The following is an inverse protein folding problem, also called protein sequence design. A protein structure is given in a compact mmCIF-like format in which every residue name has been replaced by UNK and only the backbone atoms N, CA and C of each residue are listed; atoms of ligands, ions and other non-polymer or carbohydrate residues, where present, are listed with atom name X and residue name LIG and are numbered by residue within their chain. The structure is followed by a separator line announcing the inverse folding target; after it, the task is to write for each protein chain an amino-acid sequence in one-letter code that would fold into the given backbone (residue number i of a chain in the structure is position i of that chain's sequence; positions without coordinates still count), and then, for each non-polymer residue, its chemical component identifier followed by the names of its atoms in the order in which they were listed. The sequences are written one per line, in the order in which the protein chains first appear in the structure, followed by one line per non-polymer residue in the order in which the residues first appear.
data_IF_741412750911
#
_entry.id   IF_741412750911
#
_cell.length_a   1.000
_cell.length_b   1.000
_cell.length_c   1.000
_cell.angle_alpha   90.00
_cell.angle_beta   90.00
_cell.angle_gamma   90.00
#
_symmetry.space_group_name_H-M   'P 1'
#
loop_
_entity.id
_entity.type
_entity.pdbx_description
1 polymer ?
#
# COMPACT_ATOMS: atom_id res chain seq x y z
N UNK A 1 -59.50 -20.85 48.06
CA UNK A 1 -58.66 -19.17 47.69
C UNK A 1 -57.60 -18.97 46.66
N UNK A 2 -57.00 -19.29 45.50
CA UNK A 2 -56.32 -17.99 44.81
C UNK A 2 -56.59 -18.19 43.59
N UNK A 3 -56.65 -16.80 42.57
CA UNK A 3 -57.56 -17.02 41.23
C UNK A 3 -56.07 -17.31 40.66
N UNK A 4 -56.64 -18.08 39.85
CA UNK A 4 -55.52 -18.35 38.11
C UNK A 4 -56.37 -17.23 37.07
N UNK A 5 -55.21 -16.17 36.76
CA UNK A 5 -55.27 -14.98 35.95
C UNK A 5 -54.50 -15.13 34.67
N UNK A 6 -55.53 -15.02 33.81
CA UNK A 6 -54.61 -14.40 32.70
C UNK A 6 -53.89 -15.26 31.27
N UNK A 7 -55.50 -15.50 30.08
CA UNK A 7 -55.05 -14.60 28.62
C UNK A 7 -54.11 -14.97 28.09
N UNK A 8 -53.83 -16.03 27.50
CA UNK A 8 -54.17 -15.88 25.71
C UNK A 8 -53.23 -14.70 25.46
N UNK A 9 -51.94 -14.91 24.43
CA UNK A 9 -51.21 -14.38 23.38
C UNK A 9 -50.42 -14.79 22.34
N UNK A 10 -50.77 -15.25 21.28
CA UNK A 10 -49.55 -15.33 19.69
C UNK A 10 -48.49 -15.60 20.11
N UNK A 11 -48.31 -17.07 19.31
CA UNK A 11 -46.64 -17.21 18.49
C UNK A 11 -47.16 -16.51 17.31
N UNK A 12 -45.49 -16.15 17.23
CA UNK A 12 -45.35 -16.09 15.86
C UNK A 12 -43.77 -16.78 15.56
N UNK A 13 -43.91 -18.08 15.17
CA UNK A 13 -42.95 -18.59 14.14
C UNK A 13 -42.58 -17.97 12.53
N UNK A 14 -41.99 -18.34 11.73
CA UNK A 14 -40.42 -18.14 11.28
C UNK A 14 -39.96 -16.73 10.64
N UNK A 15 -39.40 -15.88 10.71
CA UNK A 15 -38.76 -15.64 9.83
C UNK A 15 -36.55 -15.34 9.93
N UNK A 16 -36.47 -16.25 9.61
CA UNK A 16 -34.06 -16.43 8.98
C UNK A 16 -34.90 -15.57 8.16
N UNK A 17 -34.75 -13.83 8.14
CA UNK A 17 -34.10 -12.91 7.36
C UNK A 17 -32.66 -13.44 7.66
N UNK A 18 -32.04 -14.36 7.01
CA UNK A 18 -30.77 -14.33 6.64
C UNK A 18 -30.17 -13.01 6.70
N UNK A 19 -29.34 -11.98 7.39
CA UNK A 19 -28.26 -11.57 7.30
C UNK A 19 -27.07 -11.52 6.86
N UNK A 20 -27.30 -11.53 5.13
CA UNK A 20 -26.28 -11.97 4.31
C UNK A 20 -25.33 -10.97 5.20
N UNK A 21 -24.42 -11.15 5.81
CA UNK A 21 -23.02 -10.39 6.17
C UNK A 21 -22.29 -10.59 5.51
N UNK A 22 -21.91 -9.34 4.59
CA UNK A 22 -20.98 -9.29 3.47
C UNK A 22 -19.85 -9.10 3.89
N UNK A 23 -19.06 -10.20 4.20
CA UNK A 23 -17.68 -10.27 4.71
C UNK A 23 -16.89 -9.72 3.72
N UNK A 24 -16.49 -8.12 4.26
CA UNK A 24 -15.39 -7.55 3.00
C UNK A 24 -14.17 -8.05 3.71
N UNK A 25 -13.53 -9.07 2.88
CA UNK A 25 -12.66 -9.43 2.79
C UNK A 25 -11.40 -8.19 2.35
N UNK A 26 -11.18 -7.31 3.39
CA UNK A 26 -10.11 -6.54 2.97
C UNK A 26 -8.38 -7.58 4.08
N UNK A 27 -8.21 -7.58 2.36
CA UNK A 27 -6.71 -8.12 2.49
C UNK A 27 -5.60 -7.02 2.90
N UNK A 28 -5.72 -6.50 4.14
CA UNK A 28 -4.45 -5.88 4.69
C UNK A 28 -2.95 -6.88 5.03
N UNK A 29 -2.76 -6.45 3.77
CA UNK A 29 -1.41 -7.44 4.21
C UNK A 29 -0.41 -6.80 5.78
N UNK A 30 0.44 -7.30 6.21
CA UNK A 30 0.90 -7.15 7.27
C UNK A 30 1.57 -5.85 6.91
N UNK A 31 1.16 -4.72 7.70
CA UNK A 31 1.85 -3.42 8.19
C UNK A 31 2.86 -3.80 8.77
N UNK A 32 4.07 -3.76 8.09
CA UNK A 32 4.90 -3.66 8.22
C UNK A 32 5.66 -2.51 9.18
N UNK A 33 5.96 -2.83 10.48
CA UNK A 33 5.93 -1.30 11.55
C UNK A 33 6.80 -0.27 11.22
N UNK A 34 6.20 0.82 11.33
CA UNK A 34 7.77 2.03 10.23
C UNK A 34 8.58 1.33 11.02
N UNK A 35 9.77 1.40 10.12
CA UNK A 35 11.15 1.07 10.77
C UNK A 35 11.80 2.55 11.18
N UNK A 36 11.79 3.06 12.08
CA UNK A 36 12.36 4.29 12.62
C UNK A 36 13.16 4.76 11.84
N UNK A 37 13.22 5.84 10.93
CA UNK A 37 14.10 6.05 10.01
C UNK A 37 15.08 7.60 10.23
N UNK A 38 15.98 7.25 10.83
CA UNK A 38 17.00 8.41 10.75
C UNK A 38 17.24 8.64 9.63
N UNK A 39 17.07 10.07 9.31
CA UNK A 39 16.95 10.99 7.88
C UNK A 39 18.74 11.28 8.04
N UNK A 40 19.36 10.63 6.81
CA UNK A 40 21.07 11.06 6.50
C UNK A 40 21.31 10.04 7.02
N UNK A 41 22.61 9.75 6.92
CA UNK A 41 23.69 10.16 5.75
C UNK A 41 23.31 9.45 4.67
N UNK A 42 23.39 9.83 3.65
CA UNK A 42 23.44 9.07 2.40
C UNK A 42 24.97 9.17 1.61
N UNK A 43 24.99 7.91 1.40
CA UNK A 43 26.21 7.22 0.77
C UNK A 43 26.66 7.81 -0.60
N UNK A 44 27.82 8.20 -0.81
CA UNK A 44 28.16 9.31 -2.13
C UNK A 44 27.64 8.04 -3.50
N UNK A 45 27.66 6.52 -3.23
CA UNK A 45 27.33 5.51 -4.38
C UNK A 45 25.49 5.33 -4.55
N UNK A 46 25.14 6.29 -3.80
CA UNK A 46 23.56 6.32 -3.59
C UNK A 46 22.76 7.74 -4.21
N UNK A 47 24.44 8.23 -4.43
CA UNK A 47 23.89 9.88 -4.98
C UNK A 47 23.78 9.95 -6.79
N UNK A 48 22.08 9.69 -6.73
CA UNK A 48 21.61 10.13 -8.08
C UNK A 48 22.24 10.93 -9.33
N UNK A 49 22.53 11.77 -9.02
CA UNK A 49 23.47 13.36 -9.08
C UNK A 49 24.63 13.24 -9.37
N UNK A 50 25.55 12.35 -9.46
CA UNK A 50 26.97 11.90 -9.78
C UNK A 50 27.57 13.06 -9.80
N UNK A 51 27.16 14.25 -11.08
CA UNK A 51 28.30 15.15 -11.60
C UNK A 51 27.75 16.31 -10.96
N UNK A 52 27.09 16.57 -9.58
CA UNK A 52 25.94 17.85 -9.31
C UNK A 52 27.35 19.23 -9.64
N UNK A 53 28.50 19.10 -9.61
CA UNK A 53 29.53 20.25 -9.50
C UNK A 53 30.38 20.21 -10.63
N UNK A 54 29.73 19.70 -11.77
CA UNK A 54 29.99 19.64 -13.22
C UNK A 54 32.28 19.28 -13.20
N UNK A 55 32.47 18.40 -11.93
CA UNK A 55 33.62 17.78 -12.11
C UNK A 55 34.18 16.69 -12.96
N UNK A 56 33.22 16.58 -13.70
CA UNK A 56 33.19 15.24 -14.41
C UNK A 56 32.72 16.08 -16.36
N UNK A 57 32.94 15.44 -16.76
CA UNK A 57 32.53 16.20 -18.63
C UNK A 57 30.73 16.26 -18.85
N UNK A 58 30.20 17.47 -18.91
CA UNK A 58 28.62 17.32 -18.61
C UNK A 58 28.77 17.46 -19.99
N UNK A 59 28.77 16.99 -21.05
CA UNK A 59 28.23 16.65 -22.51
C UNK A 59 27.85 15.37 -22.49
N UNK A 60 27.41 14.96 -23.67
CA UNK A 60 26.78 13.62 -23.28
C UNK A 60 27.98 12.69 -23.46
N UNK A 61 29.14 12.61 -24.42
CA UNK A 61 29.85 11.34 -23.43
C UNK A 61 29.90 11.00 -22.25
N UNK A 62 30.18 12.21 -21.65
CA UNK A 62 30.19 12.44 -19.76
C UNK A 62 29.09 11.46 -19.87
N UNK A 63 28.00 11.43 -20.19
CA UNK A 63 26.49 11.33 -19.75
C UNK A 63 26.41 9.72 -20.08
N UNK A 64 26.91 9.56 -20.70
CA UNK A 64 26.67 7.85 -21.41
C UNK A 64 27.95 7.50 -20.83
N UNK A 65 29.43 7.64 -20.48
CA UNK A 65 30.06 7.50 -19.27
C UNK A 65 29.43 7.34 -17.65
N UNK A 66 28.16 7.55 -17.40
CA UNK A 66 27.88 7.13 -15.88
C UNK A 66 26.63 7.09 -15.85
N UNK A 67 26.41 6.24 -16.96
CA UNK A 67 25.24 5.52 -17.14
C UNK A 67 23.61 6.76 -17.30
N UNK A 68 23.86 7.81 -17.13
CA UNK A 68 22.48 8.65 -17.23
C UNK A 68 21.23 8.22 -18.63
N UNK A 69 21.88 7.62 -19.83
CA UNK A 69 21.26 6.99 -20.84
C UNK A 69 20.81 5.74 -20.68
N UNK A 70 21.02 4.82 -19.38
CA UNK A 70 21.21 3.45 -19.13
C UNK A 70 19.80 2.86 -19.48
N UNK A 71 18.95 2.10 -20.64
CA UNK A 71 17.92 1.34 -20.58
C UNK A 71 16.85 2.56 -20.85
N UNK A 72 17.40 3.37 -21.30
CA UNK A 72 16.11 4.63 -21.54
C UNK A 72 15.13 3.85 -22.68
N UNK A 73 15.56 3.53 -23.68
CA UNK A 73 14.91 2.87 -24.92
C UNK A 73 14.00 1.40 -24.49
N UNK A 74 14.54 0.96 -23.49
CA UNK A 74 13.39 -0.88 -22.67
C UNK A 74 12.59 -0.11 -21.87
N UNK A 75 12.51 1.12 -21.32
CA UNK A 75 11.64 2.13 -20.55
C UNK A 75 10.82 2.62 -21.38
N UNK A 76 10.69 3.06 -22.15
CA UNK A 76 10.10 3.51 -23.72
C UNK A 76 9.03 2.60 -23.83
N UNK A 77 9.76 1.13 -24.49
CA UNK A 77 9.16 0.15 -24.95
C UNK A 77 8.11 -0.54 -24.22
N UNK A 78 7.97 -0.51 -22.76
CA UNK A 78 7.45 -0.73 -21.93
C UNK A 78 6.18 0.02 -21.16
N UNK A 79 6.35 1.14 -22.28
CA UNK A 79 4.68 2.27 -21.92
C UNK A 79 3.86 1.73 -22.36
#
# INVERSE_FOLDING_TARGET
MILSLRQILRAPLPSPAATVTLARFNSTAPEQAPKKTKFGPLSDEDRIFTNLYGRHDWRLKGALSRGDWYKTKEILLKG
#
